data_IF_270503375604
#
_entry.id   IF_270503375604
#
_cell.length_a   1.000
_cell.length_b   1.000
_cell.length_c   1.000
_cell.angle_alpha   90.00
_cell.angle_beta   90.00
_cell.angle_gamma   90.00
#
_symmetry.space_group_name_H-M   'P 1'
#
loop_
_entity.id
_entity.type
_entity.pdbx_description
1 polymer ?
#
# COMPACT_ATOMS: atom_id res chain seq x y z
N UNK A 1 8.92 -8.76 8.40
CA UNK A 1 8.82 -9.57 7.47
C UNK A 1 7.73 -8.68 6.73
N UNK A 2 7.60 -7.95 5.63
CA UNK A 2 6.56 -7.21 4.64
C UNK A 2 5.67 -8.05 3.99
N UNK A 3 4.48 -8.54 4.14
CA UNK A 3 3.35 -8.84 2.83
C UNK A 3 3.03 -7.38 2.39
N UNK A 4 4.00 -6.63 1.26
CA UNK A 4 4.18 -5.73 -0.06
C UNK A 4 2.81 -5.89 -0.72
N UNK A 5 1.69 -5.58 -0.31
CA UNK A 5 0.68 -5.87 -1.76
C UNK A 5 0.82 -4.85 -2.85
N UNK A 6 1.91 -5.51 -3.46
CA UNK A 6 1.50 -5.23 -4.98
C UNK A 6 0.99 -5.17 -6.01
N UNK A 7 -0.44 -4.39 -5.77
CA UNK A 7 -1.39 -4.88 -6.93
C UNK A 7 -0.64 -4.71 -8.20
N UNK A 8 -0.05 -5.26 -9.18
CA UNK A 8 1.28 -5.39 -10.25
C UNK A 8 -0.43 -5.03 -11.28
N UNK A 9 -0.95 -4.30 -11.99
CA UNK A 9 -1.24 -4.51 -13.00
C UNK A 9 -0.51 -3.77 -14.20
N UNK A 10 0.23 -4.43 -14.99
CA UNK A 10 1.30 -3.78 -16.10
C UNK A 10 2.01 -4.97 -16.54
N UNK A 11 1.55 -4.94 -17.82
CA UNK A 11 2.06 -5.68 -19.46
C UNK A 11 3.21 -4.62 -19.66
N UNK A 12 4.93 -4.61 -19.40
CA UNK A 12 5.50 -3.57 -20.18
C UNK A 12 6.87 -4.32 -19.73
N UNK A 13 7.81 -3.84 -20.90
CA UNK A 13 8.68 -4.79 -21.54
C UNK A 13 10.55 -4.78 -20.55
N UNK A 14 10.28 -4.69 -18.82
CA UNK A 14 11.19 -4.89 -18.10
C UNK A 14 10.61 -6.35 -17.54
N UNK A 15 9.22 -6.51 -17.55
CA UNK A 15 8.77 -7.80 -16.72
C UNK A 15 8.79 -9.14 -17.64
N UNK A 16 9.39 -9.07 -19.11
CA UNK A 16 9.37 -10.14 -20.06
C UNK A 16 10.46 -11.30 -19.41
N UNK A 17 11.62 -11.19 -18.66
CA UNK A 17 12.16 -12.29 -18.23
C UNK A 17 11.58 -13.06 -17.16
N UNK A 18 10.76 -12.48 -15.87
CA UNK A 18 9.79 -12.71 -15.00
C UNK A 18 8.79 -13.16 -15.79
N UNK A 19 8.17 -12.93 -16.72
CA UNK A 19 6.95 -13.35 -16.85
C UNK A 19 7.01 -14.96 -17.98
N UNK A 20 8.59 -14.36 -18.86
CA UNK A 20 8.65 -15.73 -19.53
C UNK A 20 9.11 -16.87 -19.02
N UNK A 21 9.19 -17.18 -17.77
CA UNK A 21 9.50 -18.14 -17.20
C UNK A 21 8.21 -18.63 -16.77
N UNK A 22 6.54 -17.55 -16.24
CA UNK A 22 5.39 -18.02 -16.19
C UNK A 22 4.46 -18.73 -17.21
N UNK A 23 4.99 -18.26 -18.38
CA UNK A 23 4.45 -18.39 -19.59
C UNK A 23 4.85 -19.66 -20.32
N UNK A 24 5.99 -20.00 -19.34
CA UNK A 24 6.35 -21.23 -19.97
C UNK A 24 5.73 -22.90 -19.32
N UNK A 25 4.90 -22.10 -18.21
CA UNK A 25 4.49 -23.53 -17.58
C UNK A 25 2.80 -23.93 -18.20
N UNK A 26 2.92 -24.83 -18.75
CA UNK A 26 2.37 -25.78 -19.53
C UNK A 26 2.81 -27.28 -18.32
N UNK A 27 3.48 -26.86 -17.07
CA UNK A 27 2.72 -28.15 -16.34
C UNK A 27 2.32 -28.28 -15.46
N UNK A 28 2.14 -29.61 -14.93
CA UNK A 28 1.13 -29.35 -14.18
C UNK A 28 0.68 -28.74 -12.97
N UNK A 29 -0.25 -27.85 -12.39
CA UNK A 29 -0.58 -26.90 -11.24
C UNK A 29 -0.79 -27.99 -10.00
N UNK A 30 0.42 -27.46 -9.30
CA UNK A 30 0.23 -28.51 -7.94
C UNK A 30 -0.31 -27.64 -6.75
N UNK A 31 -1.63 -27.64 -7.15
CA UNK A 31 -2.48 -26.74 -5.97
C UNK A 31 -1.84 -27.38 -4.27
N UNK A 32 -1.66 -26.99 -3.81
CA UNK A 32 -1.57 -27.83 -2.34
C UNK A 32 -2.67 -27.04 -1.33
N UNK A 33 -3.46 -27.61 -0.65
CA UNK A 33 -4.50 -27.29 0.36
C UNK A 33 -3.39 -26.92 1.53
N UNK A 34 -3.50 -26.03 2.17
CA UNK A 34 -3.17 -25.94 3.40
C UNK A 34 -3.65 -26.74 4.91
N UNK A 35 -3.37 -27.73 4.97
CA UNK A 35 -4.02 -28.41 6.58
C UNK A 35 -3.39 -27.71 7.48
N UNK A 36 -4.30 -27.40 8.66
CA UNK A 36 -3.44 -26.75 9.69
C UNK A 36 -2.24 -26.95 11.08
N UNK A 37 -1.64 -28.29 9.90
CA UNK A 37 -0.56 -28.71 10.96
C UNK A 37 0.49 -28.48 10.07
N UNK A 38 0.53 -28.63 8.98
CA UNK A 38 2.39 -28.48 8.44
C UNK A 38 3.26 -27.40 8.93
N UNK A 39 3.69 -27.43 10.16
CA UNK A 39 4.23 -26.31 11.14
C UNK A 39 5.96 -25.91 10.39
N UNK A 40 6.56 -27.38 9.14
CA UNK A 40 7.41 -26.95 8.31
C UNK A 40 7.43 -25.68 7.57
N UNK A 41 6.13 -25.17 7.36
CA UNK A 41 6.19 -24.20 6.68
C UNK A 41 6.73 -22.71 7.43
N UNK A 42 6.62 -22.72 8.64
CA UNK A 42 6.13 -21.39 9.39
C UNK A 42 7.42 -21.25 10.37
N UNK A 43 8.93 -21.64 9.93
CA UNK A 43 9.91 -21.37 10.41
C UNK A 43 9.85 -19.53 10.06
N UNK A 44 10.74 -18.40 10.37
CA UNK A 44 10.56 -17.37 11.02
C UNK A 44 11.71 -16.49 9.63
N UNK A 45 11.71 -17.25 8.76
CA UNK A 45 12.51 -17.21 7.33
C UNK A 45 11.59 -16.95 5.82
N UNK A 46 10.15 -17.43 6.14
CA UNK A 46 9.57 -17.35 5.34
C UNK A 46 9.44 -16.44 3.87
N UNK A 47 9.82 -16.62 2.79
CA UNK A 47 9.49 -15.28 1.81
C UNK A 47 8.30 -14.79 1.83
N UNK A 48 7.83 -13.77 1.30
CA UNK A 48 7.01 -12.44 1.09
C UNK A 48 6.00 -13.70 -0.15
N UNK A 49 4.62 -13.68 0.46
CA UNK A 49 3.65 -14.08 -0.38
C UNK A 49 3.16 -12.90 -1.24
N UNK A 50 2.78 -12.98 -2.60
CA UNK A 50 2.12 -12.38 -3.26
C UNK A 50 0.89 -12.62 -3.41
N UNK A 51 -0.10 -11.90 -2.83
CA UNK A 51 -1.61 -11.88 -3.13
C UNK A 51 -1.88 -12.03 -4.59
N UNK A 52 -2.58 -13.14 -5.30
CA UNK A 52 -2.86 -13.07 -6.59
C UNK A 52 -4.61 -12.45 -6.57
N UNK A 53 -4.98 -11.55 -7.77
CA UNK A 53 -6.29 -11.54 -7.95
C UNK A 53 -7.22 -12.22 -7.77
N UNK A 54 -8.01 -12.26 -6.67
CA UNK A 54 -9.13 -13.18 -7.07
C UNK A 54 -10.11 -13.26 -8.09
N UNK A 55 -10.23 -14.81 -9.11
CA UNK A 55 -11.52 -14.53 -9.94
C UNK A 55 -12.51 -14.06 -9.41
N UNK A 56 -13.27 -13.50 -9.58
CA UNK A 56 -14.58 -12.43 -8.69
C UNK A 56 -15.37 -13.26 -8.14
N UNK A 57 -15.47 -14.55 -8.14
CA UNK A 57 -16.25 -15.46 -7.25
C UNK A 57 -15.60 -16.04 -6.15
N UNK A 58 -13.96 -16.01 -6.15
CA UNK A 58 -13.39 -17.26 -5.35
C UNK A 58 -13.41 -17.45 -3.67
N UNK A 59 -14.04 -18.38 -3.49
CA UNK A 59 -13.89 -18.56 -2.26
C UNK A 59 -12.77 -18.25 -1.63
N UNK A 60 -11.98 -18.40 -1.78
CA UNK A 60 -10.46 -18.45 -1.16
C UNK A 60 -9.66 -17.01 -1.54
N UNK A 61 -8.69 -16.60 -0.77
CA UNK A 61 -7.25 -15.98 -1.36
C UNK A 61 -6.55 -16.85 -1.66
N UNK A 62 -5.72 -16.83 -2.65
CA UNK A 62 -4.84 -17.41 -3.27
C UNK A 62 -3.49 -16.76 -3.06
N UNK A 63 -2.01 -17.42 -2.78
CA UNK A 63 -1.27 -16.47 -2.15
C UNK A 63 -0.30 -17.45 -2.95
N UNK A 64 1.10 -16.05 -4.09
CA UNK A 64 2.18 -16.84 -4.63
C UNK A 64 3.51 -16.87 -3.79
N UNK A 65 4.00 -17.93 -3.50
CA UNK A 65 5.18 -17.91 -2.49
C UNK A 65 6.45 -18.21 -3.82
N UNK A 66 6.99 -16.81 -3.69
CA UNK A 66 8.33 -16.84 -4.89
C UNK A 66 9.21 -18.23 -4.28
N UNK A 67 9.54 -18.12 -3.32
CA UNK A 67 10.50 -19.27 -2.87
C UNK A 67 10.77 -20.52 -2.44
N UNK A 68 9.16 -21.30 -2.47
CA UNK A 68 8.71 -22.35 -2.15
C UNK A 68 8.24 -22.66 -4.35
N UNK A 69 8.03 -21.44 -5.17
CA UNK A 69 7.47 -21.41 -6.20
C UNK A 69 5.85 -22.30 -6.11
N UNK A 70 5.08 -21.73 -5.20
CA UNK A 70 4.02 -22.49 -5.09
C UNK A 70 2.99 -21.68 -4.68
N UNK A 71 1.57 -21.78 -4.77
CA UNK A 71 0.32 -21.06 -4.31
C UNK A 71 -0.45 -22.02 -3.56
N UNK A 72 -0.69 -21.06 -2.51
CA UNK A 72 -1.19 -21.32 -1.44
C UNK A 72 -2.35 -20.71 -1.27
N UNK A 73 -3.85 -21.51 -1.05
CA UNK A 73 -4.53 -21.60 -1.25
C UNK A 73 -5.66 -21.20 0.52
N UNK A 74 -6.19 -20.17 0.30
CA UNK A 74 -6.88 -19.65 1.73
C UNK A 74 -7.95 -19.64 1.69
N UNK A 75 -9.04 -21.11 2.39
CA UNK A 75 -10.11 -20.47 2.41
C UNK A 75 -10.96 -18.97 3.15
N UNK A 76 -11.67 -18.81 1.81
CA UNK A 76 -12.56 -17.30 3.35
C UNK A 76 -13.45 -17.79 3.71
N UNK A 77 -13.25 -17.86 5.61
CA UNK A 77 -14.40 -18.76 6.40
C UNK A 77 -15.81 -18.34 5.99
N UNK A 78 -15.98 -19.86 6.06
CA UNK A 78 -17.93 -20.06 5.23
C UNK A 78 -18.45 -18.81 6.76
N UNK A 79 -18.06 -18.64 7.51
CA UNK A 79 -19.15 -18.30 8.73
C UNK A 79 -19.53 -16.57 8.33
N UNK A 80 -19.37 -16.45 7.79
CA UNK A 80 -20.01 -14.73 7.76
C UNK A 80 -21.13 -14.99 6.15
N UNK A 81 -22.07 -14.25 6.54
CA UNK A 81 -22.71 -14.32 5.09
C UNK A 81 -22.69 -13.14 4.91
N UNK A 82 -22.00 -12.17 5.44
CA UNK A 82 -21.31 -10.99 5.03
C UNK A 82 -20.37 -10.74 3.87
N UNK A 83 -19.90 -11.35 3.11
CA UNK A 83 -18.40 -11.57 2.41
C UNK A 83 -18.15 -10.41 1.83
N UNK A 84 -19.42 -9.62 1.29
CA UNK A 84 -18.92 -8.44 1.07
C UNK A 84 -18.70 -6.92 1.48
N UNK A 85 -18.57 -7.31 2.77
CA UNK A 85 -18.43 -5.77 3.84
C UNK A 85 -17.26 -5.99 4.38
N UNK A 86 -15.82 -6.90 4.19
CA UNK A 86 -14.81 -6.85 4.85
C UNK A 86 -14.04 -6.56 3.73
N UNK A 87 -12.94 -5.31 3.64
CA UNK A 87 -11.88 -5.00 2.76
C UNK A 87 -10.82 -5.38 3.37
N UNK A 88 -9.64 -5.79 2.31
CA UNK A 88 -8.25 -5.88 3.06
C UNK A 88 -7.71 -4.54 3.13
N UNK A 89 -7.55 -3.67 3.89
CA UNK A 89 -6.93 -2.34 3.50
C UNK A 89 -4.97 -2.24 4.03
N UNK A 90 -4.56 -3.27 4.62
CA UNK A 90 -3.37 -3.49 4.29
C UNK A 90 -2.63 -4.44 4.76
N UNK A 91 -1.58 -4.88 4.75
CA UNK A 91 -0.60 -6.27 5.13
C UNK A 91 1.09 -5.83 5.28
N UNK A 92 1.24 -6.43 6.61
CA UNK A 92 2.57 -6.29 7.40
C UNK A 92 2.84 -7.11 7.86
N UNK A 93 4.41 -7.31 8.09
CA UNK A 93 4.77 -8.87 8.66
C UNK A 93 4.00 -10.30 8.98
N UNK A 94 3.02 -10.77 7.73
CA UNK A 94 2.51 -11.88 7.90
C UNK A 94 1.26 -11.44 8.34
N UNK A 95 0.70 -10.45 8.51
CA UNK A 95 -0.75 -10.26 8.67
C UNK A 95 -1.68 -9.28 7.52
N UNK A 96 -2.25 -9.53 8.14
CA UNK A 96 -3.70 -8.98 6.82
C UNK A 96 -4.34 -7.99 8.36
N UNK A 97 -4.60 -6.64 7.47
CA UNK A 97 -5.46 -5.63 8.06
C UNK A 97 -6.70 -5.70 7.54
N UNK A 98 -8.07 -6.44 7.90
CA UNK A 98 -9.02 -6.20 7.63
C UNK A 98 -10.20 -4.97 8.14
N UNK A 99 -10.91 -4.90 7.19
CA UNK A 99 -12.09 -3.27 7.84
C UNK A 99 -12.96 -3.83 7.54
N UNK A 100 -14.54 -4.07 8.77
CA UNK A 100 -15.50 -4.15 7.90
C UNK A 100 -16.46 -3.18 7.84
N UNK A 101 -16.74 -2.49 7.44
CA UNK A 101 -17.78 -1.11 7.41
C UNK A 101 -18.96 -1.01 8.00
N UNK A 102 -19.74 -2.40 7.66
CA UNK A 102 -20.97 -3.01 8.19
C UNK A 102 -21.03 -2.91 9.38
N UNK A 103 -19.56 -3.24 10.02
CA UNK A 103 -19.54 -3.39 12.02
C UNK A 103 -19.42 -2.38 12.14
N UNK A 104 -18.48 -1.79 11.82
CA UNK A 104 -16.85 -1.18 12.17
C UNK A 104 -16.00 -1.65 12.91
N UNK A 105 -15.87 -2.66 12.56
CA UNK A 105 -14.81 -4.07 13.00
C UNK A 105 -13.59 -3.88 12.19
N UNK A 106 -12.00 -3.60 12.96
CA UNK A 106 -11.11 -3.69 12.24
C UNK A 106 -10.71 -4.68 13.14
N UNK A 107 -9.52 -5.55 12.56
CA UNK A 107 -8.80 -6.51 13.03
C UNK A 107 -7.36 -6.85 12.00
N UNK A 108 -6.52 -7.52 12.60
CA UNK A 108 -5.19 -7.93 11.89
C UNK A 108 -5.39 -9.55 12.19
N UNK A 109 -5.35 -10.10 10.74
CA UNK A 109 -5.46 -11.41 10.41
C UNK A 109 -4.16 -12.11 10.04
N UNK A 110 -3.97 -12.99 10.50
CA UNK A 110 -2.83 -14.00 10.53
C UNK A 110 -3.54 -15.43 9.45
N UNK A 111 -2.91 -15.25 8.00
CA UNK A 111 -4.20 -16.16 7.56
C UNK A 111 -3.25 -17.60 7.49
N UNK A 112 -2.27 -17.73 7.97
CA UNK A 112 -1.31 -18.84 7.97
C UNK A 112 -1.49 -19.56 9.10
N UNK A 113 -1.79 -18.36 10.36
CA UNK A 113 -1.51 -19.01 11.70
C UNK A 113 -3.28 -19.20 12.05
N UNK A 114 -4.04 -18.67 11.47
CA UNK A 114 -5.48 -18.53 11.74
C UNK A 114 -5.69 -17.31 12.52
N UNK A 115 -4.62 -16.66 13.38
CA UNK A 115 -5.01 -16.21 14.35
C UNK A 115 -5.76 -14.69 14.09
N UNK A 116 -6.12 -13.97 15.39
CA UNK A 116 -7.02 -12.53 15.05
C UNK A 116 -6.71 -11.69 16.07
N UNK A 117 -5.96 -10.51 15.92
CA UNK A 117 -6.48 -9.48 16.61
C UNK A 117 -7.05 -8.56 16.11
N UNK A 118 -8.47 -7.98 17.47
CA UNK A 118 -8.89 -6.86 17.41
C UNK A 118 -8.21 -5.73 17.47
N UNK A 119 -8.21 -4.46 16.68
CA UNK A 119 -7.67 -3.14 16.55
C UNK A 119 -9.18 -2.74 17.18
N UNK A 120 -8.91 -1.42 17.36
CA UNK A 120 -9.83 -0.31 18.18
C UNK A 120 -10.99 0.26 16.79
N UNK A 121 -12.22 -0.16 17.52
CA UNK A 121 -13.13 1.05 16.26
C UNK A 121 -12.55 2.37 15.78
N UNK A 122 -13.44 2.47 14.72
CA UNK A 122 -12.77 4.20 14.33
C UNK A 122 -14.40 5.04 14.62
N UNK A 123 -14.06 6.10 15.08
CA UNK A 123 -15.12 7.01 15.54
C UNK A 123 -15.24 7.82 14.47
N UNK A 124 -15.82 7.30 12.92
CA UNK A 124 -15.83 8.40 12.13
C UNK A 124 -17.71 7.78 11.42
N UNK A 125 -18.10 9.05 10.98
CA UNK A 125 -19.33 9.06 10.36
C UNK A 125 -19.41 8.07 9.21
N UNK A 126 -21.07 6.77 9.58
CA UNK A 126 -21.17 5.82 8.71
C UNK A 126 -20.75 5.67 7.10
N UNK A 127 -21.57 7.53 6.85
CA UNK A 127 -21.56 7.93 5.34
C UNK A 127 -19.81 7.57 5.23
N UNK A 128 -18.74 8.05 5.68
CA UNK A 128 -16.83 7.90 5.40
C UNK A 128 -16.60 6.35 5.74
N UNK A 129 -17.67 5.30 6.45
CA UNK A 129 -16.89 4.08 6.49
C UNK A 129 -17.59 3.64 5.27
N UNK A 130 -18.68 3.56 4.47
CA UNK A 130 -19.34 3.37 3.67
C UNK A 130 -18.30 3.56 2.08
N UNK A 131 -17.87 4.98 2.34
CA UNK A 131 -16.41 5.52 1.52
C UNK A 131 -15.66 4.22 1.05
N UNK A 132 -15.28 3.60 1.86
CA UNK A 132 -13.96 2.65 1.84
C UNK A 132 -13.29 3.91 2.96
N UNK A 133 -13.66 4.12 4.35
CA UNK A 133 -12.88 4.78 5.18
C UNK A 133 -11.79 4.87 5.86
N UNK A 134 -10.97 3.53 5.49
CA UNK A 134 -9.79 3.10 5.77
C UNK A 134 -9.17 3.20 4.28
N UNK A 135 -8.11 3.45 4.40
CA UNK A 135 -7.39 3.19 3.13
C UNK A 135 -6.09 2.70 3.18
N UNK A 136 -5.15 2.82 4.23
CA UNK A 136 -3.40 1.89 4.81
C UNK A 136 -3.76 1.53 6.21
N UNK A 137 -3.92 0.33 6.62
CA UNK A 137 -2.96 -0.06 7.95
C UNK A 137 -1.90 -0.84 8.00
N UNK A 138 -0.90 -0.81 8.82
CA UNK A 138 0.38 -1.67 8.62
C UNK A 138 0.50 -1.49 10.16
N UNK A 139 1.40 -2.63 10.47
CA UNK A 139 1.92 -3.06 11.84
C UNK A 139 3.29 -2.62 11.54
N UNK A 140 3.99 -2.54 13.22
CA UNK A 140 5.41 -1.68 13.21
C UNK A 140 6.32 -3.23 13.53
N UNK A 141 5.33 -4.53 13.98
CA UNK A 141 6.47 -5.35 14.09
C UNK A 141 6.13 -6.46 13.77
N UNK A 142 6.27 -8.18 13.69
CA UNK A 142 5.43 -9.05 13.81
C UNK A 142 4.58 -9.71 14.90
N UNK A 143 4.84 -9.21 16.16
CA UNK A 143 3.99 -9.33 17.23
C UNK A 143 2.89 -8.36 17.49
N UNK A 144 2.09 -8.49 16.60
CA UNK A 144 1.07 -7.53 17.23
C UNK A 144 1.06 -7.27 19.09
N UNK A 145 0.30 -8.40 19.21
CA UNK A 145 -0.11 -8.33 20.69
C UNK A 145 1.44 -7.88 21.95
N UNK A 146 2.76 -7.81 21.17
CA UNK A 146 3.55 -6.92 22.22
C UNK A 146 3.47 -5.61 22.35
N UNK A 147 3.57 -4.92 23.72
CA UNK A 147 3.08 -3.73 23.80
C UNK A 147 3.77 -2.86 23.33
N UNK A 148 5.11 -3.00 22.30
CA UNK A 148 5.95 -2.06 21.78
C UNK A 148 5.61 -1.76 20.28
N UNK A 149 4.51 -3.14 20.14
CA UNK A 149 3.80 -3.19 18.51
C UNK A 149 2.45 -1.46 18.55
N UNK A 150 2.79 -1.50 17.32
CA UNK A 150 2.46 -0.12 16.73
C UNK A 150 1.21 -0.54 15.44
N UNK A 151 -0.14 -0.16 15.96
CA UNK A 151 -1.05 -0.45 14.36
C UNK A 151 -0.78 1.02 13.48
N UNK A 152 -0.49 1.31 12.62
CA UNK A 152 -0.68 3.17 12.28
C UNK A 152 -1.68 2.69 11.40
N UNK A 153 -2.40 3.51 11.43
CA UNK A 153 -3.65 3.54 10.02
C UNK A 153 -3.70 5.30 9.32
N UNK A 154 -4.26 4.99 8.33
CA UNK A 154 -4.61 6.15 7.60
C UNK A 154 -5.81 5.93 6.83
N UNK A 155 -6.60 7.09 6.85
CA UNK A 155 -8.57 7.10 6.80
C UNK A 155 -8.56 7.47 5.24
N UNK A 156 -9.60 7.85 5.08
CA UNK A 156 -10.23 8.56 4.08
C UNK A 156 -10.11 9.88 4.07
N UNK A 157 -10.26 10.64 5.27
CA UNK A 157 -9.58 11.76 5.56
C UNK A 157 -8.31 12.39 5.62
N UNK A 158 -7.67 11.39 5.29
CA UNK A 158 -6.14 11.08 5.46
C UNK A 158 -5.53 11.90 6.43
N UNK A 159 -6.42 11.75 7.57
CA UNK A 159 -5.96 11.24 9.50
C UNK A 159 -4.83 10.53 9.30
N UNK A 160 -3.75 10.37 9.59
CA UNK A 160 -2.50 9.55 10.06
C UNK A 160 -3.09 9.67 11.72
N UNK A 161 -3.46 8.00 12.89
CA UNK A 161 -3.52 7.59 13.89
C UNK A 161 -2.83 6.80 13.67
N UNK A 162 -2.14 6.08 14.96
CA UNK A 162 -2.02 4.43 15.98
C UNK A 162 -2.47 4.00 17.24
N UNK A 163 -2.24 3.07 17.39
CA UNK A 163 -2.47 2.36 18.26
C UNK A 163 -1.94 1.37 18.73
N UNK A 164 -1.68 0.86 20.03
CA UNK A 164 -1.03 -0.31 20.64
C UNK A 164 -1.75 -1.69 20.77
N UNK A 165 -1.97 -2.49 20.08
CA UNK A 165 -2.99 -3.99 19.96
C UNK A 165 -2.63 -4.91 20.40
N UNK A 166 -1.13 -4.98 21.19
CA UNK A 166 -0.89 -5.52 22.58
C UNK A 166 -1.38 -5.22 24.24
N UNK A 167 -1.91 -3.98 23.99
CA UNK A 167 -1.86 -2.89 25.24
C UNK A 167 -3.87 -3.13 25.57
N UNK A 168 -3.84 -3.87 26.45
CA UNK A 168 -5.43 -3.72 26.59
C UNK A 168 -6.53 -2.27 27.01
N UNK A 169 -5.91 -1.62 27.65
CA UNK A 169 -6.04 -0.34 27.71
C UNK A 169 -5.88 0.17 26.63
N UNK A 170 -5.46 0.27 25.29
CA UNK A 170 -5.92 0.77 24.13
C UNK A 170 -6.39 0.49 23.41
N UNK A 171 -8.10 1.36 23.97
CA UNK A 171 -9.20 0.96 23.21
C UNK A 171 -9.14 2.49 22.21
N UNK A 172 -8.63 3.13 21.70
CA UNK A 172 -8.80 4.13 20.84
C UNK A 172 -7.24 4.33 19.87
N UNK A 173 -8.08 5.16 19.09
CA UNK A 173 -6.83 5.42 18.26
C UNK A 173 -6.01 6.73 18.34
N UNK A 174 -4.97 7.18 18.48
CA UNK A 174 -4.09 8.88 18.87
C UNK A 174 -4.18 9.27 17.61
N UNK A 175 -4.22 10.10 16.78
CA UNK A 175 -4.12 10.53 16.05
C UNK A 175 -2.80 11.55 16.13
N UNK A 176 -2.31 11.43 14.91
CA UNK A 176 -0.93 11.84 14.98
C UNK A 176 -0.53 13.54 13.88
N UNK A 177 -1.43 13.65 13.32
CA UNK A 177 -1.58 14.79 11.86
C UNK A 177 -2.17 14.48 10.65
N UNK A 178 -3.45 15.64 10.22
CA UNK A 178 -3.64 15.45 9.04
C UNK A 178 -3.15 15.48 7.68
N UNK A 179 -4.13 15.16 7.03
CA UNK A 179 -3.38 15.29 5.26
C UNK A 179 -2.32 14.83 5.06
N UNK A 180 -2.09 13.05 5.33
CA UNK A 180 -0.70 12.05 4.78
C UNK A 180 -1.60 12.32 3.37
N UNK A 181 -0.38 11.45 2.64
CA UNK A 181 -0.43 10.63 1.23
C UNK A 181 0.17 9.47 1.58
N UNK A 182 1.34 9.03 2.41
CA UNK A 182 1.53 8.04 2.41
C UNK A 182 2.38 7.67 3.91
N UNK A 183 2.48 6.09 4.21
CA UNK A 183 3.48 6.16 5.33
C UNK A 183 4.47 4.96 5.62
N UNK A 184 5.36 4.75 6.06
CA UNK A 184 5.87 3.21 6.43
C UNK A 184 6.59 3.24 7.38
N UNK A 185 6.50 2.36 8.23
CA UNK A 185 6.97 2.02 9.66
C UNK A 185 8.71 1.13 9.46
N UNK A 186 9.71 2.02 9.54
CA UNK A 186 11.52 1.13 9.16
C UNK A 186 11.83 0.67 10.45
N UNK A 187 11.67 -0.37 10.87
CA UNK A 187 11.87 -1.45 11.78
C UNK A 187 13.85 -0.89 11.85
N UNK A 188 14.59 -0.91 10.85
CA UNK A 188 15.90 -0.73 11.43
C UNK A 188 16.32 0.79 11.59
N UNK A 189 15.45 1.78 11.60
CA UNK A 189 15.30 2.83 12.06
C UNK A 189 14.89 3.52 13.21
N UNK A 190 13.62 2.69 13.64
CA UNK A 190 12.73 2.71 14.72
C UNK A 190 11.65 3.24 14.40
N UNK A 191 11.55 4.37 13.79
CA UNK A 191 10.52 5.48 13.31
C UNK A 191 9.36 5.36 11.88
N UNK A 192 8.25 5.86 12.05
CA UNK A 192 7.65 5.90 11.03
C UNK A 192 7.73 7.54 10.36
N UNK A 193 8.27 6.79 8.68
CA UNK A 193 8.01 7.48 8.14
C UNK A 193 6.84 7.98 6.94
N UNK A 194 6.49 9.72 7.15
CA UNK A 194 5.30 9.92 6.84
C UNK A 194 5.78 10.84 5.33
N UNK A 195 4.60 10.82 4.48
CA UNK A 195 4.74 11.98 3.11
C UNK A 195 3.58 12.79 3.01
N UNK A 196 3.48 14.22 3.59
CA UNK A 196 2.67 14.94 3.70
C UNK A 196 2.49 16.41 2.69
N UNK A 197 1.31 16.92 1.97
CA UNK A 197 1.74 18.14 1.28
C UNK A 197 1.90 19.16 1.85
N UNK A 198 2.94 20.18 1.61
CA UNK A 198 3.23 21.08 2.15
C UNK A 198 2.41 22.19 1.90
N UNK A 199 1.03 22.85 3.01
CA UNK A 199 0.28 23.91 2.31
C UNK A 199 1.01 25.03 2.76
N UNK A 200 2.07 25.52 2.69
CA UNK A 200 2.72 26.98 2.67
C UNK A 200 2.81 27.16 1.74
N UNK A 201 3.08 25.94 0.48
CA UNK A 201 3.19 26.28 -1.06
C UNK A 201 2.37 26.90 -1.85
N UNK A 202 2.08 28.21 -1.96
CA UNK A 202 0.76 29.21 -3.10
C UNK A 202 1.14 28.47 -4.31
N UNK A 203 1.64 27.68 -4.52
CA UNK A 203 1.98 27.84 -5.99
C UNK A 203 2.62 25.85 -6.54
N UNK A 204 2.28 25.20 -5.28
CA UNK A 204 2.04 23.74 -6.01
C UNK A 204 3.44 22.68 -5.49
N UNK A 205 2.52 21.46 -5.19
CA UNK A 205 2.85 20.16 -5.02
C UNK A 205 3.84 19.74 -4.55
N UNK A 206 4.28 20.96 -3.75
CA UNK A 206 5.42 20.17 -2.80
C UNK A 206 5.35 19.41 -1.27
N UNK A 207 6.24 18.29 -1.01
CA UNK A 207 5.91 17.36 -0.04
C UNK A 207 6.87 17.40 0.70
N UNK A 208 6.69 17.12 1.94
CA UNK A 208 7.36 16.91 3.31
C UNK A 208 7.35 15.57 3.72
N UNK A 209 8.65 14.79 3.96
CA UNK A 209 9.21 13.75 4.35
C UNK A 209 9.43 13.93 5.93
N UNK A 210 8.14 13.52 6.94
CA UNK A 210 9.01 13.47 7.83
C UNK A 210 9.36 12.06 8.90
N UNK A 211 9.99 11.89 9.40
CA UNK A 211 10.34 10.82 10.94
C UNK A 211 9.27 11.11 11.72
N UNK A 212 8.78 10.14 12.28
CA UNK A 212 8.18 9.84 13.63
C UNK A 212 8.69 8.97 14.49
N UNK A 213 8.71 9.16 16.17
CA UNK A 213 9.12 8.61 16.76
C UNK A 213 7.84 8.08 17.43
N UNK A 214 7.15 6.65 17.67
CA UNK A 214 5.89 6.68 18.29
C UNK A 214 6.51 5.61 19.41
N UNK A 215 7.43 5.60 19.61
CA UNK A 215 7.82 4.67 21.56
C UNK A 215 7.09 5.35 21.99
N UNK A 216 6.96 6.49 22.47
CA UNK A 216 5.80 6.77 23.49
C UNK A 216 4.50 7.05 23.11
N UNK A 217 3.36 5.77 23.69
CA UNK A 217 2.67 5.69 22.92
C UNK A 217 1.40 7.55 23.51
N UNK A 218 1.93 8.06 24.41
CA UNK A 218 1.33 9.29 24.71
C UNK A 218 1.54 10.46 24.55
N UNK A 219 3.04 10.18 23.31
CA UNK A 219 3.38 11.02 23.06
C UNK A 219 3.95 11.05 21.50
N UNK A 220 3.49 11.07 20.83
CA UNK A 220 4.63 10.97 19.47
C UNK A 220 5.21 12.48 19.11
N UNK A 221 6.99 11.52 18.61
CA UNK A 221 7.41 13.27 18.48
C UNK A 221 7.48 12.87 17.17
N UNK A 222 7.80 14.30 16.29
CA UNK A 222 8.46 14.81 15.12
C UNK A 222 10.13 14.78 15.51
N UNK A 223 10.60 13.54 14.83
CA UNK A 223 11.98 13.60 15.02
C UNK A 223 12.86 14.19 13.79
N UNK A 224 12.32 14.30 12.46
CA UNK A 224 12.95 14.65 11.74
C UNK A 224 11.82 15.43 10.36
N UNK A 225 12.65 16.06 9.78
CA UNK A 225 11.37 16.34 8.61
C UNK A 225 12.39 17.34 7.18
N UNK A 226 12.69 17.00 6.25
CA UNK A 226 13.02 17.42 5.01
C UNK A 226 11.84 17.62 3.69
N UNK A 227 11.67 18.79 3.67
CA UNK A 227 11.33 19.26 2.13
C UNK A 227 11.81 18.32 1.15
N UNK A 228 10.59 17.96 0.19
CA UNK A 228 10.77 17.50 -1.04
C UNK A 228 10.74 18.19 -2.21
N UNK A 229 11.60 18.83 -2.33
CA UNK A 229 11.95 19.99 -3.69
C UNK A 229 11.05 19.61 -4.96
N UNK A 230 10.17 19.54 -5.62
CA UNK A 230 10.07 18.79 -7.22
C UNK A 230 11.04 18.89 -7.52
N UNK A 231 12.16 17.43 -7.75
CA UNK A 231 13.00 16.78 -8.24
C UNK A 231 12.28 16.60 -9.89
N UNK A 232 12.79 17.64 -10.87
CA UNK A 232 12.67 17.97 -12.27
C UNK A 232 10.67 17.31 -12.45
N UNK A 233 10.18 17.93 -12.35
CA UNK A 233 8.52 17.89 -13.01
C UNK A 233 8.49 17.38 -14.54
N UNK A 234 9.29 15.94 -14.60
CA UNK A 234 9.10 15.25 -16.09
C UNK A 234 7.37 16.28 -17.07
N UNK A 235 8.03 16.67 -17.78
CA UNK A 235 6.83 17.22 -19.24
C UNK A 235 6.85 15.65 -19.38
N UNK A 236 5.37 15.34 -19.21
CA UNK A 236 5.62 13.73 -20.13
C UNK A 236 6.12 13.96 -21.38
N UNK A 237 6.31 12.53 -21.57
CA UNK A 237 7.30 12.30 -22.93
C UNK A 237 6.38 12.87 -24.26
N UNK A 238 7.02 13.81 -24.46
CA UNK A 238 6.49 14.51 -25.74
C UNK A 238 5.57 13.13 -26.62
N UNK A 239 3.93 13.22 -26.89
CA UNK A 239 3.21 12.35 -27.66
C UNK A 239 3.88 11.98 -28.52
N UNK A 240 4.36 11.43 -28.60
CA UNK A 240 4.76 10.34 -29.77
C UNK A 240 4.04 10.88 -31.65
N UNK A 241 4.59 11.76 -31.55
CA UNK A 241 4.56 11.92 -33.20
C UNK A 241 2.87 12.50 -33.73
N UNK A 242 2.23 13.27 -33.70
CA UNK A 242 1.40 13.89 -33.95
C UNK A 242 1.32 15.04 -34.72
N UNK A 243 1.93 15.44 -35.75
CA UNK A 243 1.93 16.37 -36.49
C UNK A 243 0.57 17.00 -36.82
N UNK A 244 -0.32 16.60 -36.25
CA UNK A 244 -1.76 17.46 -37.10
C UNK A 244 -2.32 18.54 -36.19
N UNK A 245 -1.94 19.62 -37.01
CA UNK A 245 -2.21 20.86 -35.92
C UNK A 245 -4.11 21.23 -35.96
N UNK A 246 -4.47 20.32 -36.52
CA UNK A 246 -6.05 20.79 -36.41
C UNK A 246 -6.68 19.38 -35.62
N UNK A 247 -6.03 19.01 -35.08
CA UNK A 247 -6.85 17.86 -33.72
C UNK A 247 -6.53 19.02 -32.45
N UNK A 248 -7.54 19.55 -32.43
CA UNK A 248 -8.37 19.78 -31.10
C UNK A 248 -7.10 19.27 -29.40
N UNK A 249 -6.18 20.29 -29.18
CA UNK A 249 -5.78 19.79 -28.19
C UNK A 249 -6.28 19.55 -26.62
N UNK A 250 -6.60 18.34 -26.78
CA UNK A 250 -6.94 17.09 -25.77
C UNK A 250 -5.78 16.98 -25.06
N UNK A 251 -5.17 17.85 -24.18
CA UNK A 251 -3.96 17.98 -23.58
C UNK A 251 -4.90 16.60 -22.19
N UNK A 252 -3.78 15.81 -22.35
CA UNK A 252 -3.93 14.66 -21.44
C UNK A 252 -4.20 15.24 -19.78
N UNK A 253 -5.04 15.67 -19.50
CA UNK A 253 -5.04 15.94 -18.49
C UNK A 253 -5.09 14.56 -17.23
N UNK A 254 -4.94 13.79 -17.84
CA UNK A 254 -5.32 12.16 -17.20
C UNK A 254 -3.88 11.53 -16.63
N UNK A 255 -2.68 12.13 -16.77
CA UNK A 255 -1.55 12.19 -15.97
C UNK A 255 -1.28 12.58 -14.40
N UNK A 256 -1.13 10.89 -13.86
CA UNK A 256 -1.12 12.07 -12.67
C UNK A 256 0.69 11.11 -11.77
N UNK A 257 0.93 11.94 -10.65
CA UNK A 257 1.87 11.69 -10.07
C UNK A 257 1.35 11.32 -8.41
N UNK A 258 2.31 9.97 -8.23
CA UNK A 258 1.73 9.63 -6.81
C UNK A 258 2.93 9.39 -6.08
N UNK A 259 3.13 9.78 -4.38
CA UNK A 259 4.52 9.58 -4.18
C UNK A 259 4.31 8.25 -2.96
N UNK A 260 5.62 7.62 -2.71
CA UNK A 260 5.44 7.06 -2.28
C UNK A 260 6.33 6.57 -0.91
N UNK A 261 6.27 5.92 -0.35
CA UNK A 261 7.55 6.04 0.91
C UNK A 261 7.82 4.44 0.72
N UNK A 262 8.87 3.31 1.06
CA UNK A 262 8.97 2.16 0.92
C UNK A 262 10.29 2.34 1.99
N UNK A 263 10.12 0.82 2.45
CA UNK A 263 11.28 0.23 3.03
C UNK A 263 11.71 -1.00 2.76
N UNK A 264 13.17 -1.25 1.98
CA UNK A 264 13.66 -2.47 1.38
C UNK A 264 13.60 -3.68 2.64
N UNK A 265 14.17 -4.60 2.08
CA UNK A 265 14.50 -5.75 3.43
C UNK A 265 15.46 -5.43 4.16
N UNK A 266 16.78 -4.39 3.30
CA UNK A 266 17.59 -4.99 4.24
C UNK A 266 17.22 -3.15 5.05
N UNK A 267 16.07 -2.53 4.78
CA UNK A 267 16.00 -1.86 6.03
C UNK A 267 16.40 0.12 5.09
N UNK A 268 16.99 -0.09 4.10
CA UNK A 268 16.85 0.85 3.49
C UNK A 268 15.79 1.79 3.01
N UNK A 269 15.45 3.01 2.94
CA UNK A 269 14.06 3.53 2.87
C UNK A 269 14.31 4.63 1.46
N UNK A 270 13.73 4.25 0.52
CA UNK A 270 13.20 4.74 -0.78
C UNK A 270 11.70 6.11 -1.00
N UNK A 271 12.21 6.98 -1.73
CA UNK A 271 10.93 8.25 -2.10
C UNK A 271 10.62 7.44 -3.45
N UNK A 272 9.40 6.99 -3.54
CA UNK A 272 9.27 6.31 -5.53
C UNK A 272 8.03 7.54 -5.59
N UNK A 273 8.63 8.11 -6.79
CA UNK A 273 7.50 8.78 -7.60
C UNK A 273 7.21 7.59 -8.78
N UNK A 274 5.62 7.66 -8.90
CA UNK A 274 4.60 6.53 -10.08
C UNK A 274 3.83 7.68 -10.57
N UNK A 275 4.48 7.95 -11.68
CA UNK A 275 3.83 8.20 -12.99
C UNK A 275 2.84 7.63 -13.43
N UNK A 276 1.30 8.34 -13.88
CA UNK A 276 0.38 7.28 -14.35
C UNK A 276 -0.62 7.69 -14.97
N UNK A 277 -1.38 6.65 -15.56
CA UNK A 277 -2.78 7.25 -16.25
C UNK A 277 -4.03 6.72 -15.10
N UNK A 278 -5.06 7.42 -14.83
CA UNK A 278 -5.77 7.08 -14.12
C UNK A 278 -6.45 5.80 -15.05
N UNK A 279 -7.13 6.46 -15.72
CA UNK A 279 -7.73 5.17 -17.19
C UNK A 279 -6.64 5.20 -18.62
N UNK A 280 -6.88 3.90 -18.79
CA UNK A 280 -6.08 3.84 -19.98
C UNK A 280 -7.13 2.95 -20.23
N UNK A 281 -7.28 3.10 -22.16
CA UNK A 281 -8.31 1.99 -22.61
C UNK A 281 -7.04 1.20 -23.15
N UNK A 282 -8.16 -0.20 -23.29
CA UNK A 282 -7.12 -1.12 -24.14
C UNK A 282 -6.07 -0.75 -25.18
N UNK A 283 -5.88 0.38 -26.17
CA UNK A 283 -5.64 0.65 -27.34
C UNK A 283 -4.18 1.50 -26.66
N UNK A 284 -4.39 1.49 -25.38
CA UNK A 284 -3.17 2.60 -25.01
C UNK A 284 -3.60 3.80 -24.72
N UNK A 285 -4.88 4.35 -25.20
CA UNK A 285 -5.55 5.96 -25.35
C UNK A 285 -6.30 6.12 -24.17
N UNK A 286 -5.63 7.48 -23.58
CA UNK A 286 -6.53 7.94 -22.41
C UNK A 286 -8.02 8.04 -22.53
N UNK A 287 -8.92 7.37 -21.19
CA UNK A 287 -10.60 7.13 -21.30
C UNK A 287 -10.53 8.78 -21.03
N UNK A 288 -11.84 9.08 -21.40
CA UNK A 288 -12.07 10.40 -21.34
C UNK A 288 -12.77 10.59 -20.02
N UNK A 289 -12.49 11.75 -19.37
CA UNK A 289 -13.26 11.78 -17.71
C UNK A 289 -14.28 11.88 -17.82
N UNK A 290 -15.42 10.92 -17.34
CA UNK A 290 -16.17 10.15 -17.24
C UNK A 290 -17.04 11.29 -16.05
N UNK A 291 -18.37 11.22 -15.75
CA UNK A 291 -18.93 12.34 -15.08
C UNK A 291 -18.51 11.50 -13.43
N UNK A 292 -18.40 12.22 -12.57
CA UNK A 292 -17.58 12.12 -11.57
C UNK A 292 -18.40 11.28 -10.27
N UNK A 293 -19.54 10.82 -10.81
CA UNK A 293 -20.29 9.82 -9.99
C UNK A 293 -19.95 8.01 -10.43
N UNK A 294 -19.06 8.13 -11.82
CA UNK A 294 -18.68 6.56 -11.87
C UNK A 294 -17.18 6.27 -12.03
N UNK A 295 -16.71 6.54 -11.09
CA UNK A 295 -15.54 6.75 -11.13
C UNK A 295 -14.63 5.35 -10.58
N UNK A 296 -15.82 4.20 -9.65
CA UNK A 296 -15.49 3.52 -9.24
C UNK A 296 -15.59 1.88 -10.51
N UNK A 297 -16.70 2.77 -11.25
CA UNK A 297 -17.10 1.64 -12.08
C UNK A 297 -15.75 1.51 -13.41
N UNK A 298 -15.59 3.18 -13.78
CA UNK A 298 -14.13 3.43 -14.36
C UNK A 298 -12.98 2.75 -14.28
N UNK A 299 -12.79 2.53 -12.61
CA UNK A 299 -11.55 2.29 -11.98
C UNK A 299 -11.55 0.71 -12.25
N UNK A 300 -12.74 0.07 -12.27
CA UNK A 300 -13.01 -1.06 -12.28
C UNK A 300 -12.70 -1.66 -14.03
N UNK A 301 -13.11 -0.81 -14.77
CA UNK A 301 -12.29 -1.29 -16.22
C UNK A 301 -11.58 -0.82 -16.91
N UNK A 302 -10.89 0.29 -16.43
CA UNK A 302 -9.53 1.18 -16.89
C UNK A 302 -9.06 1.22 -15.74
N UNK A 303 -8.57 0.32 -14.80
CA UNK A 303 -7.64 0.63 -13.87
C UNK A 303 -6.30 1.74 -14.44
N UNK A 304 -5.78 2.35 -13.34
CA UNK A 304 -5.16 3.33 -13.15
C UNK A 304 -3.38 2.33 -13.65
N UNK A 305 -3.26 2.69 -14.71
CA UNK A 305 -2.24 2.13 -15.33
C UNK A 305 -0.69 3.23 -15.27
N UNK A 306 0.35 2.26 -14.41
CA UNK A 306 1.92 3.04 -14.33
C UNK A 306 2.58 2.91 -15.77
N UNK A 307 3.43 4.16 -16.06
CA UNK A 307 3.94 4.33 -17.27
C UNK A 307 5.25 4.97 -16.93
N UNK A 308 5.40 5.42 -15.90
CA UNK A 308 6.86 5.82 -15.52
C UNK A 308 7.49 5.53 -13.98
N UNK A 309 8.25 5.46 -13.55
CA UNK A 309 8.52 5.69 -12.14
C UNK A 309 10.45 6.57 -11.29
N UNK A 310 10.29 6.90 -10.40
CA UNK A 310 12.04 7.71 -10.05
C UNK A 310 11.98 6.82 -8.77
N UNK A 311 13.21 6.82 -8.50
CA UNK A 311 13.07 5.86 -7.05
C UNK A 311 14.79 7.05 -6.69
N UNK A 312 14.35 7.63 -5.08
CA UNK A 312 15.21 8.09 -4.47
C UNK A 312 15.58 7.00 -3.42
N UNK A 313 17.12 6.72 -3.27
CA UNK A 313 17.43 6.20 -1.75
C UNK A 313 17.27 7.23 -0.92
N UNK A 314 16.54 7.20 0.22
CA UNK A 314 17.26 8.22 1.62
C UNK A 314 17.97 7.62 2.31
N UNK A 315 19.20 8.67 2.48
CA UNK A 315 20.61 8.35 2.75
C UNK A 315 20.61 8.90 4.34
N UNK A 316 21.17 8.82 5.63
CA UNK A 316 21.64 9.02 6.72
C UNK A 316 22.63 10.02 6.71
N UNK A 317 22.89 11.19 6.74
CA UNK A 317 24.22 12.11 6.35
C UNK A 317 24.43 12.96 7.68
N UNK A 318 25.97 12.06 8.24
CA UNK A 318 26.17 12.55 9.31
C UNK A 318 25.91 12.12 10.61
N UNK A 319 26.73 12.38 12.10
CA UNK A 319 26.51 12.51 13.34
C UNK A 319 25.30 13.10 13.68
N UNK A 320 25.51 13.93 13.23
CA UNK A 320 23.95 15.36 13.09
C UNK A 320 22.72 14.07 12.99
N UNK A 321 22.70 13.47 12.29
CA UNK A 321 21.29 12.77 11.68
C UNK A 321 19.94 12.69 10.56
N UNK A 322 20.67 13.64 10.14
CA UNK A 322 19.91 14.61 8.89
C UNK A 322 20.05 13.30 7.95
N UNK A 323 18.71 13.47 7.40
CA UNK A 323 18.60 12.79 6.22
C UNK A 323 18.80 13.56 4.87
N UNK A 324 19.37 12.85 3.81
CA UNK A 324 19.68 13.43 2.63
C UNK A 324 18.87 12.62 1.52
N UNK A 325 19.54 12.82 0.03
CA UNK A 325 19.07 11.96 -1.12
C UNK A 325 20.49 12.01 -1.95
N UNK A 326 20.17 11.00 -2.49
CA UNK A 326 21.03 10.13 -3.25
C UNK A 326 20.31 9.76 -4.89
N UNK A 327 20.59 10.34 -6.09
CA UNK A 327 20.42 9.32 -6.73
C UNK A 327 21.48 7.81 -6.79
N UNK A 328 20.38 7.10 -7.47
CA UNK A 328 20.92 5.40 -7.09
C UNK A 328 21.69 4.82 -8.99
#
# INVERSE_FOLDING_TARGET
>A
MGLSILKLTGTGTSLRSIFRSLNSYNGARTVSTVNRSDDSLFSSSSSPLLMLSPSGYSKSYDFYNFAKNKVFTIPKSEKSKFRYATKIVGSSHGWLACFNHRRNELYLSNPISGRRVNLPPIDMPKSYLRRGGIKKIIISCSDPESEECRAIMFNHLWELAYCCPGISSSTEWTTIKENHNDFVYCSTHELLFTIHPNVESVYGDNSMLEGWDLRNPLSPSLVWSCLIDKLEYFSAPDSVGQSDPDQTYVSCFNHQTQNYVVVSQEGDLFLVYRYFYRHMLPDGSCAPDGPDDRWELLNSRYPPKTVNYKVYKIVREGEDGLYGWSLG
#
